data_IF_108072232301
#
_entry.id   IF_108072232301
#
_cell.length_a   1.000
_cell.length_b   1.000
_cell.length_c   1.000
_cell.angle_alpha   90.00
_cell.angle_beta   90.00
_cell.angle_gamma   90.00
#
_symmetry.space_group_name_H-M   'P 1'
#
loop_
_entity.id
_entity.type
_entity.pdbx_description
1 polymer ?
#
# COMPACT_ATOMS: atom_id res chain seq x y z
N UNK A 1 30.81 -9.45 -8.26
CA UNK A 1 31.26 -10.50 -7.24
C UNK A 1 32.75 -10.48 -6.63
N UNK A 2 32.71 -10.48 -5.31
CA UNK A 2 34.24 -10.38 -4.24
C UNK A 2 35.58 -11.41 -4.64
N UNK A 3 36.20 -11.33 -5.20
CA UNK A 3 37.26 -12.75 -5.00
C UNK A 3 38.41 -12.63 -3.77
N UNK A 4 37.97 -13.16 -2.11
CA UNK A 4 39.46 -12.90 -1.98
C UNK A 4 40.27 -14.51 -1.70
N UNK A 5 41.48 -13.85 -1.24
CA UNK A 5 42.53 -15.21 -1.54
C UNK A 5 43.02 -15.72 -0.24
N UNK A 6 42.54 -16.59 0.48
CA UNK A 6 42.82 -17.34 1.54
C UNK A 6 44.13 -17.19 1.69
N UNK A 7 44.85 -17.21 2.93
CA UNK A 7 46.01 -17.71 2.89
C UNK A 7 47.02 -18.81 2.66
N UNK A 8 45.90 -19.78 2.33
CA UNK A 8 47.01 -20.72 1.49
C UNK A 8 46.54 -20.90 -0.32
N UNK A 9 46.53 -19.93 -0.82
CA UNK A 9 46.27 -19.64 -1.90
C UNK A 9 45.00 -20.14 -3.03
N UNK A 10 44.53 -19.91 -2.19
CA UNK A 10 42.62 -20.86 -2.81
C UNK A 10 41.88 -19.49 -3.06
N UNK A 11 41.24 -19.28 -4.21
CA UNK A 11 40.78 -18.07 -4.32
C UNK A 11 39.07 -18.60 -4.05
N UNK A 12 38.59 -17.77 -3.14
CA UNK A 12 37.11 -18.08 -3.13
C UNK A 12 36.09 -16.77 -4.13
N UNK A 13 35.16 -17.14 -4.82
CA UNK A 13 34.22 -16.47 -5.49
C UNK A 13 33.47 -16.52 -4.70
N UNK A 14 32.62 -15.14 -4.09
CA UNK A 14 31.47 -15.08 -3.61
C UNK A 14 30.32 -14.46 -4.36
N UNK A 15 29.27 -14.94 -4.46
CA UNK A 15 28.20 -14.40 -5.44
C UNK A 15 28.13 -13.12 -5.08
N UNK A 16 27.69 -11.96 -5.71
CA UNK A 16 27.22 -10.58 -5.50
C UNK A 16 25.23 -11.23 -6.01
N UNK A 17 24.92 -10.68 -4.56
CA UNK A 17 23.12 -11.14 -4.76
C UNK A 17 22.68 -9.74 -5.78
N UNK A 18 21.81 -9.93 -6.92
CA UNK A 18 21.34 -9.31 -7.46
C UNK A 18 20.22 -8.15 -6.59
N UNK A 19 20.35 -6.79 -6.95
CA UNK A 19 19.51 -5.53 -6.58
C UNK A 19 18.36 -5.63 -7.25
N UNK A 20 17.56 -5.90 -5.84
CA UNK A 20 16.37 -6.15 -5.76
C UNK A 20 15.92 -4.67 -6.32
N UNK A 21 15.47 -4.98 -7.94
CA UNK A 21 14.91 -3.86 -8.36
C UNK A 21 13.45 -4.02 -7.79
N UNK A 22 12.80 -3.20 -6.73
CA UNK A 22 11.72 -2.18 -6.65
C UNK A 22 11.04 -1.77 -8.43
N UNK A 23 10.25 -2.40 -8.93
CA UNK A 23 9.69 -2.05 -9.88
C UNK A 23 9.04 -0.36 -9.73
N UNK A 24 9.11 0.71 -9.04
CA UNK A 24 8.15 1.60 -8.70
C UNK A 24 7.18 1.38 -9.59
N UNK A 25 5.98 1.25 -9.37
CA UNK A 25 4.49 0.96 -9.87
C UNK A 25 4.28 2.13 -10.23
N UNK A 26 4.80 2.27 -11.76
CA UNK A 26 3.96 3.78 -12.12
C UNK A 26 3.28 4.72 -11.54
N UNK A 27 3.41 5.98 -11.14
CA UNK A 27 2.06 6.69 -10.28
C UNK A 27 1.35 7.26 -11.33
N UNK A 28 0.12 5.47 -11.49
CA UNK A 28 -0.85 5.86 -12.39
C UNK A 28 -2.49 5.78 -11.79
N UNK A 29 -2.30 5.54 -11.01
CA UNK A 29 -3.33 5.91 -9.62
C UNK A 29 -3.30 7.01 -9.21
N UNK A 30 -4.11 8.46 -8.99
CA UNK A 30 -3.37 9.10 -8.17
C UNK A 30 -3.84 8.80 -6.46
N UNK A 31 -2.62 8.28 -5.70
CA UNK A 31 -2.80 8.22 -4.68
C UNK A 31 -3.76 8.85 -3.47
N UNK A 32 -3.62 10.50 -3.85
CA UNK A 32 -4.61 11.46 -3.30
C UNK A 32 -5.90 11.03 -3.68
N UNK A 33 -6.17 10.87 -4.60
CA UNK A 33 -7.69 10.34 -5.44
C UNK A 33 -8.28 9.14 -4.39
N UNK A 34 -7.49 8.09 -4.48
CA UNK A 34 -7.67 7.35 -3.41
C UNK A 34 -7.75 7.34 -1.85
N UNK A 35 -6.62 7.94 -1.00
CA UNK A 35 -7.01 8.53 0.37
C UNK A 35 -8.46 9.25 0.25
N UNK A 36 -8.80 10.43 -0.35
CA UNK A 36 -10.07 11.23 -0.56
C UNK A 36 -11.38 10.29 -0.93
N UNK A 37 -11.13 9.36 -1.81
CA UNK A 37 -12.02 8.76 -2.40
C UNK A 37 -12.88 7.52 -0.72
N UNK A 38 -11.71 7.18 -0.50
CA UNK A 38 -11.89 6.16 0.90
C UNK A 38 -11.87 6.82 2.22
N UNK A 39 -11.59 7.88 2.48
CA UNK A 39 -12.06 9.30 3.56
C UNK A 39 -13.72 9.38 3.75
N UNK A 40 -14.15 9.97 2.23
CA UNK A 40 -15.57 9.85 2.03
C UNK A 40 -16.38 9.17 2.50
N UNK A 41 -16.09 7.87 1.94
CA UNK A 41 -16.80 6.31 1.97
C UNK A 41 -16.83 6.23 3.46
N UNK A 42 -16.13 6.15 4.07
CA UNK A 42 -16.06 6.34 5.36
C UNK A 42 -16.93 6.98 6.46
N UNK A 43 -16.97 8.14 6.04
CA UNK A 43 -17.98 9.39 6.33
C UNK A 43 -19.12 8.65 6.15
N UNK A 44 -19.71 8.04 4.89
CA UNK A 44 -20.81 7.84 4.51
C UNK A 44 -21.36 6.98 5.15
N UNK A 45 -20.11 5.75 5.79
CA UNK A 45 -20.84 5.08 6.61
C UNK A 45 -21.15 5.14 7.92
N UNK A 46 -20.44 6.12 8.45
CA UNK A 46 -20.73 7.04 9.90
C UNK A 46 -21.64 7.72 9.82
N UNK A 47 -22.32 8.22 8.76
CA UNK A 47 -23.74 9.42 8.29
C UNK A 47 -24.26 8.47 8.59
N UNK A 48 -24.51 7.34 7.83
CA UNK A 48 -25.65 6.57 7.72
C UNK A 48 -26.15 5.74 8.80
N UNK A 49 -25.02 5.40 9.74
CA UNK A 49 -25.30 5.04 10.92
C UNK A 49 -25.85 5.91 12.16
N UNK A 50 -25.50 6.88 11.73
CA UNK A 50 -26.37 8.19 12.44
C UNK A 50 -27.23 8.30 12.28
N UNK A 51 -27.83 8.56 11.06
CA UNK A 51 -29.22 8.49 10.20
C UNK A 51 -30.09 7.44 11.05
N UNK A 52 -29.27 6.39 10.74
CA UNK A 52 -30.48 5.37 11.73
C UNK A 52 -30.37 5.03 12.78
N UNK A 53 -29.74 6.00 13.72
CA UNK A 53 -29.84 6.18 15.26
C UNK A 53 -30.97 7.35 15.54
N UNK A 54 -30.97 8.66 14.69
CA UNK A 54 -31.49 9.53 14.69
C UNK A 54 -32.93 9.63 14.18
N UNK A 55 -33.16 9.17 13.11
CA UNK A 55 -34.31 8.93 12.14
C UNK A 55 -35.01 7.67 12.11
N UNK A 56 -34.44 6.64 12.10
CA UNK A 56 -34.67 5.03 12.66
C UNK A 56 -35.10 5.19 11.43
N UNK A 57 -34.17 5.60 10.07
CA UNK A 57 -33.92 5.40 8.66
C UNK A 57 -32.32 5.08 7.97
N UNK A 58 -32.09 4.50 7.57
CA UNK A 58 -30.40 4.05 7.08
C UNK A 58 -30.58 5.57 5.86
N UNK A 59 -31.08 5.51 5.13
CA UNK A 59 -31.47 6.47 4.36
C UNK A 59 -32.43 7.39 4.58
N UNK A 60 -32.59 8.79 5.31
CA UNK A 60 -33.59 9.58 5.52
C UNK A 60 -33.66 10.48 4.47
N UNK A 61 -35.55 10.44 4.05
CA UNK A 61 -36.29 11.23 2.99
C UNK A 61 -36.41 10.26 1.86
N UNK A 62 -35.98 8.99 1.41
CA UNK A 62 -35.96 8.29 0.15
C UNK A 62 -37.37 7.52 0.76
N UNK A 63 -38.39 8.11 0.15
CA UNK A 63 -39.60 7.52 -0.12
C UNK A 63 -40.46 7.64 -1.44
#
# INVERSE_FOLDING_TARGET
MTVTTNEHGVQNIFAKEPPIIMKETDKRVNEEAEMLNGRLSMLGVVAALGAYITTGQIIPGIF
#
